data_IF_027391276470
#
_entry.id   IF_027391276470
#
_cell.length_a   1.000
_cell.length_b   1.000
_cell.length_c   1.000
_cell.angle_alpha   90.00
_cell.angle_beta   90.00
_cell.angle_gamma   90.00
#
_symmetry.space_group_name_H-M   'P 1'
#
loop_
_entity.id
_entity.type
_entity.pdbx_description
1 polymer ?
#
# COMPACT_ATOMS: atom_id res chain seq x y z
N UNK A 1 -14.45 21.36 5.44
CA UNK A 1 -15.84 19.96 5.16
C UNK A 1 -15.82 19.49 4.40
N UNK A 2 -16.33 18.25 4.80
CA UNK A 2 -16.65 16.96 3.87
C UNK A 2 -17.89 16.69 3.83
N UNK A 3 -18.37 16.15 2.49
CA UNK A 3 -19.78 16.23 1.73
C UNK A 3 -20.64 14.93 2.82
N UNK A 4 -20.18 14.03 3.88
CA UNK A 4 -20.71 13.11 4.39
C UNK A 4 -21.15 14.10 5.77
N UNK A 5 -19.91 15.05 6.07
CA UNK A 5 -20.50 15.85 6.94
C UNK A 5 -21.98 16.78 7.19
N UNK A 6 -21.75 17.13 5.35
CA UNK A 6 -23.19 18.08 4.76
C UNK A 6 -24.10 16.96 5.05
N UNK A 7 -24.07 15.38 4.43
CA UNK A 7 -25.11 14.66 4.38
C UNK A 7 -25.80 14.62 5.75
N UNK A 8 -24.99 14.27 6.82
CA UNK A 8 -25.37 14.12 8.44
C UNK A 8 -26.03 15.15 8.61
N UNK A 9 -25.90 16.60 8.73
CA UNK A 9 -26.55 17.86 9.11
C UNK A 9 -28.03 17.92 9.25
N UNK A 10 -28.86 17.15 7.70
CA UNK A 10 -30.20 17.68 7.90
C UNK A 10 -31.14 16.66 8.65
N UNK A 11 -30.33 15.31 8.67
CA UNK A 11 -30.85 14.61 9.98
C UNK A 11 -30.76 14.92 10.88
N UNK A 12 -29.09 15.34 11.52
CA UNK A 12 -29.07 15.82 12.75
C UNK A 12 -30.08 16.98 13.52
N UNK A 13 -30.60 17.77 12.48
CA UNK A 13 -31.20 18.55 12.26
C UNK A 13 -33.05 18.23 12.55
N UNK A 14 -33.36 17.37 11.96
CA UNK A 14 -34.11 16.63 12.06
C UNK A 14 -34.81 15.38 12.99
N UNK A 15 -33.95 14.76 13.52
CA UNK A 15 -33.77 14.19 14.57
C UNK A 15 -33.18 14.13 16.33
N UNK A 16 -32.38 15.20 16.02
CA UNK A 16 -31.75 15.66 17.54
C UNK A 16 -30.40 14.95 17.95
N UNK A 17 -29.32 15.98 18.21
CA UNK A 17 -28.22 15.23 18.41
C UNK A 17 -28.10 14.11 19.06
N UNK A 18 -28.93 13.82 20.13
CA UNK A 18 -29.41 12.59 20.99
C UNK A 18 -29.50 11.50 20.48
N UNK A 19 -30.43 11.57 19.50
CA UNK A 19 -30.55 10.55 18.46
C UNK A 19 -29.03 10.41 18.13
N UNK A 20 -28.30 11.40 17.44
CA UNK A 20 -27.09 10.74 16.82
C UNK A 20 -26.11 10.05 17.53
N UNK A 21 -25.72 10.99 18.98
CA UNK A 21 -24.99 9.97 19.68
C UNK A 21 -25.14 8.91 19.94
N UNK A 22 -26.73 8.02 20.11
CA UNK A 22 -27.15 6.79 19.61
C UNK A 22 -26.04 5.62 19.31
N UNK A 23 -25.84 5.96 18.23
CA UNK A 23 -25.19 5.56 17.21
C UNK A 23 -23.59 5.71 17.27
N UNK A 24 -22.86 4.83 16.46
CA UNK A 24 -21.25 5.03 17.06
C UNK A 24 -20.56 4.61 18.43
N UNK A 25 -19.29 5.46 18.82
CA UNK A 25 -18.40 5.26 19.70
C UNK A 25 -18.76 6.47 20.47
N UNK A 26 -18.47 6.87 21.73
CA UNK A 26 -18.89 8.35 22.69
C UNK A 26 -18.07 8.98 22.28
N UNK A 27 -16.34 8.74 21.70
CA UNK A 27 -15.70 10.27 21.08
C UNK A 27 -15.98 9.72 19.28
N UNK A 28 -16.68 9.27 19.14
CA UNK A 28 -17.02 9.15 17.68
C UNK A 28 -18.62 8.55 17.25
N UNK A 29 -19.32 9.71 17.25
CA UNK A 29 -21.17 8.97 17.24
C UNK A 29 -20.99 9.30 15.61
N UNK A 30 -22.17 7.76 15.39
CA UNK A 30 -22.95 7.97 13.84
C UNK A 30 -21.91 7.42 13.06
N UNK A 31 -22.71 7.16 11.92
CA UNK A 31 -21.73 6.39 10.87
C UNK A 31 -20.55 6.56 10.33
N UNK A 32 -20.06 6.04 9.71
CA UNK A 32 -19.11 6.54 8.31
C UNK A 32 -19.02 5.17 7.34
N UNK A 33 -18.94 6.15 6.13
CA UNK A 33 -18.94 5.58 4.78
C UNK A 33 -17.62 5.01 4.48
N UNK A 34 -17.11 3.78 3.96
CA UNK A 34 -16.08 3.48 3.95
C UNK A 34 -16.27 2.71 1.86
N UNK A 35 -14.95 3.12 1.36
CA UNK A 35 -14.79 2.38 0.07
C UNK A 35 -14.07 1.01 -0.12
N UNK A 36 -14.82 0.23 0.29
CA UNK A 36 -14.12 -0.89 0.23
C UNK A 36 -13.02 -1.95 -1.17
N UNK A 37 -12.29 -1.82 -1.26
CA UNK A 37 -11.06 -2.41 -2.04
C UNK A 37 -10.19 -3.09 -2.35
N UNK A 38 -9.78 -3.81 -3.32
CA UNK A 38 -7.88 -4.43 -3.05
C UNK A 38 -8.33 -5.94 -3.29
N UNK A 39 -7.55 -6.55 -2.61
CA UNK A 39 -8.02 -8.42 -2.55
C UNK A 39 -9.27 -8.78 -2.17
N UNK A 40 -10.26 -8.47 -1.59
CA UNK A 40 -11.15 -8.39 -1.50
C UNK A 40 -12.56 -9.33 -2.09
N UNK A 41 -13.06 -10.13 -1.92
CA UNK A 41 -14.37 -10.79 -2.73
C UNK A 41 -15.32 -9.52 -2.82
N UNK A 42 -16.18 -8.92 -2.57
CA UNK A 42 -17.22 -7.78 -2.34
C UNK A 42 -16.44 -6.59 -2.14
N UNK A 43 -15.94 -5.65 -3.49
CA UNK A 43 -15.59 -4.54 -3.77
C UNK A 43 -17.09 -3.65 -3.61
N UNK A 44 -17.43 -2.41 -3.06
CA UNK A 44 -17.79 -1.44 -2.96
C UNK A 44 -18.29 -0.71 -2.11
N UNK A 45 -19.44 0.31 -1.78
CA UNK A 45 -19.86 1.44 -0.63
C UNK A 45 -20.17 0.45 0.42
N UNK A 46 -19.72 0.81 1.40
CA UNK A 46 -20.19 0.23 2.84
C UNK A 46 -20.84 1.72 3.44
N UNK A 47 -21.50 1.49 4.42
CA UNK A 47 -22.11 2.19 5.72
C UNK A 47 -21.81 1.61 6.95
N UNK A 48 -21.21 2.00 8.31
CA UNK A 48 -20.96 1.07 9.24
C UNK A 48 -21.36 2.24 10.55
N UNK A 49 -21.72 1.63 11.78
CA UNK A 49 -21.59 2.49 12.40
C UNK A 49 -20.14 2.83 12.59
N UNK A 50 -19.38 3.63 13.95
CA UNK A 50 -18.28 4.10 13.99
C UNK A 50 -17.73 3.09 15.28
N UNK A 51 -16.99 2.79 15.33
CA UNK A 51 -16.73 1.93 15.87
C UNK A 51 -16.32 0.21 15.64
N UNK A 52 -17.42 0.05 14.13
CA UNK A 52 -17.09 -1.41 13.67
C UNK A 52 -15.43 -1.83 13.21
N UNK A 53 -15.64 -3.03 13.58
CA UNK A 53 -13.95 -3.32 13.50
C UNK A 53 -13.69 -3.60 12.23
N UNK A 54 -12.20 -3.53 11.48
CA UNK A 54 -11.88 -3.87 10.36
C UNK A 54 -12.26 -5.27 9.75
N UNK A 55 -11.93 -6.37 11.07
CA UNK A 55 -12.35 -7.80 11.01
C UNK A 55 -13.73 -8.06 10.78
N UNK A 56 -14.90 -7.31 10.90
CA UNK A 56 -16.28 -7.60 10.43
C UNK A 56 -16.36 -6.72 8.62
N UNK A 57 -15.47 -5.79 8.92
CA UNK A 57 -15.68 -5.39 7.60
C UNK A 57 -15.14 -6.21 6.29
N UNK A 58 -13.88 -7.26 6.94
CA UNK A 58 -13.20 -7.71 5.17
C UNK A 58 -14.05 -8.53 5.65
N UNK A 59 -14.29 -9.05 6.87
CA UNK A 59 -14.45 -10.96 6.71
C UNK A 59 -16.46 -11.30 6.25
N UNK A 60 -16.59 -10.16 7.48
CA UNK A 60 -18.54 -10.35 7.22
C UNK A 60 -18.79 -10.07 5.86
N UNK A 61 -18.72 -8.34 6.09
CA UNK A 61 -19.21 -7.75 4.77
C UNK A 61 -19.14 -8.05 3.75
N UNK A 62 -17.21 -7.98 3.14
CA UNK A 62 -16.19 -8.01 2.31
C UNK A 62 -16.35 -9.43 1.59
N UNK A 63 -16.66 -10.40 2.28
CA UNK A 63 -16.58 -11.71 2.15
C UNK A 63 -15.34 -12.47 2.25
N UNK A 64 -14.24 -12.00 2.91
CA UNK A 64 -13.09 -12.33 2.93
C UNK A 64 -12.17 -11.98 1.95
N UNK A 65 -10.62 -12.46 1.58
CA UNK A 65 -9.76 -12.53 0.57
C UNK A 65 -9.79 -13.24 -0.53
N UNK A 66 -10.18 -12.95 -1.75
CA UNK A 66 -10.56 -13.23 -3.01
C UNK A 66 -9.59 -14.40 -3.46
N UNK A 67 -9.61 -15.62 -4.39
CA UNK A 67 -9.30 -17.15 -4.21
C UNK A 67 -8.84 -17.75 -2.57
N UNK A 68 -9.02 -17.74 -1.57
CA UNK A 68 -8.60 -17.61 -0.65
C UNK A 68 -7.20 -17.28 0.30
N UNK A 69 -7.06 -16.65 -0.68
CA UNK A 69 -5.14 -15.85 0.22
C UNK A 69 -5.02 -14.72 1.37
N UNK A 70 -4.26 -15.17 1.66
CA UNK A 70 -3.73 -14.53 3.28
C UNK A 70 -3.96 -13.24 3.28
N UNK A 71 -4.60 -13.06 4.27
CA UNK A 71 -4.41 -11.17 4.49
C UNK A 71 -3.06 -10.74 5.09
N UNK A 72 -2.60 -9.70 4.21
CA UNK A 72 -1.50 -8.64 4.66
C UNK A 72 -1.69 -7.46 4.82
N UNK A 73 -2.32 -6.90 4.68
CA UNK A 73 -2.35 -5.76 5.42
C UNK A 73 -4.00 -4.94 5.10
N UNK A 74 -4.08 -3.71 5.61
CA UNK A 74 -5.34 -2.81 4.96
C UNK A 74 -5.07 -1.69 4.96
N UNK A 75 -4.96 -0.38 4.04
CA UNK A 75 -4.42 0.67 4.08
C UNK A 75 -5.93 1.29 4.05
N UNK A 76 -6.22 2.21 4.93
CA UNK A 76 -6.93 2.85 5.83
C UNK A 76 -6.71 4.47 6.08
N UNK A 77 -7.67 5.79 5.19
CA UNK A 77 -7.56 6.81 5.41
C UNK A 77 -7.28 7.02 3.75
N UNK A 78 -6.94 6.59 2.46
CA UNK A 78 -6.70 6.84 1.21
C UNK A 78 -5.14 6.70 1.01
N UNK A 79 -4.66 7.71 0.19
CA UNK A 79 -3.39 7.40 -0.34
C UNK A 79 -2.04 8.41 0.60
N UNK A 80 -2.96 9.14 1.86
CA UNK A 80 -2.53 9.90 2.99
C UNK A 80 -2.42 8.73 4.21
N UNK A 81 -2.71 7.70 4.35
CA UNK A 81 -3.32 7.05 5.43
C UNK A 81 -2.74 6.22 5.94
N UNK A 82 -2.52 5.07 6.77
CA UNK A 82 -1.95 4.39 7.25
C UNK A 82 -2.14 2.58 6.93
N UNK A 83 -0.92 2.00 7.11
CA UNK A 83 -1.43 0.20 6.90
C UNK A 83 -1.74 -0.12 8.14
N UNK A 84 -2.72 -1.25 8.65
CA UNK A 84 -2.75 -1.79 9.47
C UNK A 84 -3.05 -3.36 9.10
N UNK A 85 -2.25 -4.02 10.01
CA UNK A 85 -1.86 -5.74 10.06
C UNK A 85 -2.84 -6.39 10.64
N UNK A 86 -2.59 -7.80 10.81
CA UNK A 86 -3.55 -8.63 10.84
C UNK A 86 -4.21 -8.66 12.66
N UNK A 87 -2.86 -8.56 13.39
CA UNK A 87 -3.47 -8.27 14.99
C UNK A 87 -3.91 -6.80 15.69
N UNK A 88 -4.36 -5.47 14.39
CA UNK A 88 -5.15 -4.54 14.36
C UNK A 88 -6.12 -4.47 14.19
N UNK A 89 -6.68 -6.12 13.66
CA UNK A 89 -8.22 -5.83 12.82
C UNK A 89 -9.12 -6.06 13.68
N UNK A 90 -8.83 -6.03 15.37
CA UNK A 90 -10.04 -6.30 15.97
C UNK A 90 -10.19 -4.64 17.06
N UNK A 91 -9.22 -3.42 16.27
CA UNK A 91 -9.51 -2.52 16.93
C UNK A 91 -10.57 -1.96 16.43
N UNK A 92 -11.55 -0.80 17.02
CA UNK A 92 -12.74 -0.07 16.88
C UNK A 92 -12.53 1.17 15.41
N UNK A 93 -12.82 0.95 14.85
CA UNK A 93 -13.02 2.27 14.07
C UNK A 93 -12.91 3.36 13.72
N UNK A 94 -13.00 4.03 14.95
CA UNK A 94 -13.01 5.19 15.38
C UNK A 94 -11.92 6.30 15.51
N UNK A 95 -12.28 7.38 15.35
CA UNK A 95 -11.14 8.37 15.36
C UNK A 95 -10.03 8.00 16.00
N UNK A 96 -10.08 8.20 17.59
CA UNK A 96 -9.40 8.27 18.57
C UNK A 96 -8.69 6.99 18.22
N UNK A 97 -8.80 6.01 17.87
CA UNK A 97 -8.39 4.20 17.84
C UNK A 97 -7.60 4.08 16.99
N UNK A 98 -8.05 4.60 15.68
CA UNK A 98 -7.10 4.56 14.35
C UNK A 98 -6.40 5.44 14.39
N UNK A 99 -6.10 6.64 15.32
CA UNK A 99 -5.12 7.68 15.56
C UNK A 99 -3.56 6.80 16.22
N UNK A 100 -4.24 5.94 17.47
CA UNK A 100 -2.99 5.65 17.96
C UNK A 100 -2.26 4.31 17.23
N UNK A 101 -2.76 4.00 16.26
CA UNK A 101 -2.64 2.98 15.40
C UNK A 101 -1.89 3.12 14.42
N UNK A 102 -0.84 4.42 14.55
CA UNK A 102 -0.70 5.69 13.38
C UNK A 102 -1.36 5.59 12.23
N UNK A 103 -2.61 5.33 11.96
CA UNK A 103 -3.41 5.40 11.22
C UNK A 103 -4.01 6.61 11.01
N UNK A 104 -4.96 7.17 9.49
CA UNK A 104 -5.47 8.52 10.06
C UNK A 104 -7.55 7.75 9.21
N UNK A 105 -8.82 8.05 9.74
CA UNK A 105 -9.56 7.57 8.97
C UNK A 105 -10.03 8.48 7.39
N UNK A 106 -9.88 9.29 7.52
CA UNK A 106 -9.87 9.81 6.32
C UNK A 106 -11.16 10.14 5.51
N UNK A 107 -11.47 9.77 4.22
CA UNK A 107 -12.45 10.08 3.68
C UNK A 107 -13.34 8.61 3.91
N UNK A 108 -12.26 7.52 4.52
CA UNK A 108 -13.11 6.08 4.13
C UNK A 108 -12.46 5.25 3.49
N UNK A 109 -11.52 5.21 2.54
CA UNK A 109 -11.11 4.61 1.57
C UNK A 109 -10.32 3.48 2.42
N UNK A 110 -10.75 2.00 1.65
CA UNK A 110 -10.12 1.15 2.48
C UNK A 110 -9.34 -0.05 1.60
N UNK A 111 -8.38 -0.42 1.41
CA UNK A 111 -7.78 -0.98 0.54
C UNK A 111 -7.19 -2.12 0.97
N UNK A 112 -7.63 -3.41 0.76
CA UNK A 112 -6.92 -4.63 1.47
C UNK A 112 -6.27 -5.09 0.50
N UNK A 113 -5.35 -5.28 1.16
CA UNK A 113 -4.24 -6.04 0.44
C UNK A 113 -3.64 -7.79 1.15
N UNK A 114 -3.34 -8.50 0.07
CA UNK A 114 -3.10 -9.83 0.27
C UNK A 114 -1.48 -10.14 0.62
N UNK A 115 -1.40 -11.18 0.49
CA UNK A 115 0.13 -12.19 0.46
C UNK A 115 1.10 -11.77 -0.60
N UNK A 116 0.80 -11.37 -1.74
CA UNK A 116 0.99 -11.26 -3.34
C UNK A 116 1.12 -9.71 -3.67
N UNK A 117 0.70 -8.64 -2.52
CA UNK A 117 0.96 -7.42 -2.49
C UNK A 117 2.56 -7.53 -2.23
N UNK A 118 3.13 -6.43 -2.39
CA UNK A 118 4.30 -5.63 -2.18
C UNK A 118 4.39 -4.57 -1.20
N UNK A 119 4.85 -4.32 -0.30
CA UNK A 119 4.35 -3.27 0.79
C UNK A 119 5.52 -1.94 0.14
N UNK A 120 6.52 -2.19 -0.68
CA UNK A 120 7.05 -1.19 -1.27
C UNK A 120 7.10 -0.64 -2.23
N UNK A 121 6.53 -1.34 -2.46
CA UNK A 121 5.38 -0.84 -3.66
C UNK A 121 4.04 -0.10 -3.70
N UNK A 122 3.56 -0.48 -2.94
CA UNK A 122 2.61 0.19 -1.90
C UNK A 122 2.68 1.56 -1.44
N UNK A 123 3.43 1.14 -0.81
CA UNK A 123 4.16 3.01 -0.08
C UNK A 123 4.97 3.46 -1.33
N UNK A 124 5.55 2.88 -2.25
CA UNK A 124 6.36 3.98 -3.23
C UNK A 124 4.51 4.44 -4.20
N UNK A 125 3.54 3.99 -4.34
CA UNK A 125 2.62 4.14 -5.10
C UNK A 125 1.98 5.42 -4.33
N UNK A 126 1.65 5.00 -2.93
CA UNK A 126 0.81 6.07 -2.27
C UNK A 126 1.67 7.50 -1.71
N UNK A 127 3.47 7.14 -1.95
CA UNK A 127 4.13 8.42 -1.84
C UNK A 127 4.13 9.08 -3.39
N UNK A 128 3.88 8.77 -4.78
CA UNK A 128 3.85 9.32 -6.21
C UNK A 128 2.49 10.29 -5.96
N UNK A 129 1.83 9.47 -5.24
CA UNK A 129 0.27 10.49 -5.49
C UNK A 129 0.62 11.76 -4.88
N UNK A 130 0.40 11.51 -3.36
CA UNK A 130 0.93 12.51 -2.38
C UNK A 130 1.62 13.50 -2.72
N UNK A 131 3.06 13.23 -3.48
CA UNK A 131 3.64 14.02 -3.93
C UNK A 131 3.18 15.57 -5.11
N UNK A 132 2.66 14.68 -5.96
CA UNK A 132 2.05 14.89 -6.98
C UNK A 132 0.45 16.08 -6.44
N UNK A 133 0.05 15.57 -5.34
CA UNK A 133 -1.47 16.50 -4.60
C UNK A 133 -0.80 17.75 -4.17
N UNK A 134 0.82 18.05 -3.80
CA UNK A 134 1.49 18.89 -2.89
C UNK A 134 0.89 20.32 -3.38
N UNK A 135 0.79 21.19 -2.63
CA UNK A 135 0.49 22.75 -3.44
C UNK A 135 1.86 23.27 -3.31
N UNK A 136 3.08 22.67 -2.61
CA UNK A 136 4.52 22.72 -3.27
C UNK A 136 4.91 24.31 -2.15
N UNK A 137 4.02 24.52 -1.48
CA UNK A 137 3.81 25.67 -0.41
C UNK A 137 5.00 25.44 0.47
N UNK A 138 5.03 24.76 1.34
CA UNK A 138 6.12 24.64 2.37
C UNK A 138 7.03 23.35 1.70
N UNK A 139 8.26 23.86 2.47
CA UNK A 139 9.82 22.82 1.84
C UNK A 139 9.63 21.52 2.60
N UNK A 140 9.62 20.89 3.96
CA UNK A 140 9.16 19.66 3.95
C UNK A 140 8.39 18.82 3.10
N UNK A 141 7.18 19.20 2.67
CA UNK A 141 6.31 18.23 2.15
C UNK A 141 6.80 18.82 0.79
N UNK A 142 7.16 19.86 -0.13
CA UNK A 142 7.90 19.59 -1.33
C UNK A 142 8.74 18.52 -1.89
N UNK A 143 9.88 19.30 -0.61
CA UNK A 143 11.46 18.45 -0.86
C UNK A 143 10.91 16.95 -0.19
N UNK A 144 10.76 16.79 0.68
CA UNK A 144 10.57 15.77 1.61
C UNK A 144 9.59 14.37 0.70
N UNK A 145 8.33 14.56 0.29
CA UNK A 145 7.65 14.36 -0.42
C UNK A 145 8.18 13.31 -1.73
N UNK A 146 9.14 14.47 -2.34
CA UNK A 146 10.20 14.21 -3.54
C UNK A 146 11.46 13.25 -2.90
N UNK A 147 12.05 13.34 -2.70
CA UNK A 147 13.04 12.78 -2.11
C UNK A 147 12.53 11.19 -1.49
N UNK A 148 11.72 11.31 -0.82
CA UNK A 148 11.02 9.76 -0.11
C UNK A 148 10.67 8.79 -1.12
N UNK A 149 10.01 9.68 -2.69
CA UNK A 149 9.66 8.80 -3.62
C UNK A 149 10.73 8.52 -4.58
N UNK A 150 11.85 9.20 -4.44
CA UNK A 150 13.22 8.85 -5.25
C UNK A 150 14.08 7.95 -4.54
N UNK A 151 13.85 7.60 -3.39
CA UNK A 151 14.37 6.63 -2.62
C UNK A 151 13.89 5.78 -2.49
N UNK A 152 12.14 5.58 -2.69
CA UNK A 152 11.64 4.30 -2.98
C UNK A 152 11.45 3.58 -3.92
N UNK A 153 11.92 4.76 -5.04
CA UNK A 153 11.77 4.55 -6.44
C UNK A 153 13.41 3.04 -6.77
N UNK A 154 14.25 4.07 -5.69
CA UNK A 154 15.33 3.39 -5.93
C UNK A 154 15.61 1.79 -5.57
N UNK A 155 14.65 1.65 -4.09
CA UNK A 155 14.47 0.58 -3.72
C UNK A 155 13.73 -0.91 -4.89
N UNK A 156 12.63 0.52 -5.48
CA UNK A 156 12.41 -0.67 -6.34
C UNK A 156 12.82 -1.30 -7.38
N UNK A 157 13.34 -0.40 -7.89
CA UNK A 157 14.61 -0.56 -8.70
C UNK A 157 15.58 -1.24 -9.24
N UNK A 158 16.05 -1.66 -7.65
CA UNK A 158 17.20 -2.80 -7.33
C UNK A 158 18.44 -1.86 -6.87
N UNK A 159 18.51 -0.94 -7.09
CA UNK A 159 19.38 0.25 -6.52
C UNK A 159 19.92 0.67 -5.16
N UNK A 160 18.71 0.22 -4.39
CA UNK A 160 18.68 0.69 -3.25
C UNK A 160 19.81 -0.04 -1.91
N UNK A 161 20.27 1.18 -1.51
CA UNK A 161 21.05 0.63 -0.03
C UNK A 161 20.65 0.63 1.59
N UNK A 162 21.37 0.23 2.11
CA UNK A 162 20.65 0.08 3.70
C UNK A 162 20.42 1.10 4.04
N UNK A 163 21.37 2.37 3.95
CA UNK A 163 21.24 3.67 4.65
C UNK A 163 20.12 4.32 3.84
N UNK A 164 19.54 3.91 2.63
CA UNK A 164 18.01 4.58 2.15
C UNK A 164 16.74 4.30 3.41
N UNK A 165 17.10 3.51 4.47
CA UNK A 165 15.91 3.19 5.19
C UNK A 165 15.48 3.66 6.16
N UNK A 166 16.97 4.49 6.75
CA UNK A 166 17.35 5.40 8.31
C UNK A 166 16.84 6.96 7.01
N UNK A 167 17.39 7.37 6.02
CA UNK A 167 17.03 8.38 5.34
C UNK A 167 15.69 8.22 5.14
N UNK A 168 15.16 7.35 4.68
CA UNK A 168 13.82 6.98 4.55
C UNK A 168 12.87 7.37 5.82
N UNK A 169 13.40 6.96 6.60
CA UNK A 169 12.50 7.11 8.32
C UNK A 169 12.58 8.44 8.93
N UNK A 170 14.00 9.00 8.94
CA UNK A 170 14.22 10.41 9.30
C UNK A 170 13.32 11.84 8.00
N UNK A 171 13.27 11.31 7.10
CA UNK A 171 12.05 11.66 5.99
C UNK A 171 11.15 12.21 6.29
N UNK A 172 10.90 11.41 6.59
CA UNK A 172 9.37 10.73 6.95
C UNK A 172 9.17 11.51 8.45
N UNK A 173 9.47 11.59 9.69
CA UNK A 173 9.64 11.89 10.56
C UNK A 173 9.71 13.47 10.57
N UNK A 174 10.78 13.74 9.74
CA UNK A 174 10.16 15.93 9.33
C UNK A 174 9.16 15.96 8.45
N UNK A 175 8.82 15.27 7.47
CA UNK A 175 7.71 15.82 6.94
C UNK A 175 6.40 15.85 7.86
N UNK A 176 6.29 14.54 8.52
CA UNK A 176 5.18 14.78 9.82
C UNK A 176 4.98 16.39 10.21
N UNK A 177 5.87 16.09 10.93
CA UNK A 177 6.60 16.74 12.22
C UNK A 177 6.27 18.29 11.81
N UNK A 178 6.67 19.43 10.46
CA UNK A 178 7.70 20.12 9.93
C UNK A 178 6.35 20.63 8.73
N UNK A 179 5.12 20.11 8.37
CA UNK A 179 4.40 20.20 7.01
C UNK A 179 3.48 20.97 7.56
N UNK A 180 3.08 22.21 7.14
CA UNK A 180 2.09 23.38 7.47
C UNK A 180 0.50 23.08 7.42
N UNK A 181 0.44 21.98 6.71
CA UNK A 181 -0.96 20.97 6.44
C UNK A 181 -1.60 19.80 6.86
N UNK A 182 -2.47 19.49 7.19
CA UNK A 182 -3.00 18.07 6.96
C UNK A 182 -2.42 17.24 5.69
N UNK A 183 -2.48 17.40 4.81
CA UNK A 183 -1.34 16.09 3.49
C UNK A 183 -0.30 16.27 3.75
N UNK A 184 0.39 17.13 4.51
CA UNK A 184 1.76 17.27 4.46
C UNK A 184 2.63 16.48 5.43
N UNK A 185 1.25 16.86 6.68
CA UNK A 185 1.31 15.70 7.92
C UNK A 185 1.15 14.37 7.47
N UNK A 186 0.23 13.99 7.15
CA UNK A 186 0.07 12.83 6.28
C UNK A 186 0.63 11.85 5.45
N UNK A 187 0.97 12.89 4.42
CA UNK A 187 1.52 12.20 3.24
C UNK A 187 3.04 11.04 3.69
N UNK A 188 3.64 11.11 4.87
CA UNK A 188 4.54 10.24 4.46
C UNK A 188 4.01 8.68 5.79
N UNK A 189 2.29 8.88 6.54
CA UNK A 189 2.56 7.50 6.78
C UNK A 189 1.85 6.61 6.31
N UNK A 190 1.71 6.55 5.06
CA UNK A 190 1.95 5.07 4.37
C UNK A 190 3.22 4.61 4.43
N UNK A 191 4.47 5.18 4.02
CA UNK A 191 5.82 4.97 4.32
C UNK A 191 5.94 4.68 5.87
N UNK A 192 6.06 5.41 6.87
CA UNK A 192 6.04 5.38 7.90
C UNK A 192 5.06 3.73 8.70
N UNK A 193 4.14 3.31 8.43
CA UNK A 193 3.58 2.82 8.50
C UNK A 193 3.67 1.07 8.21
N UNK A 194 4.49 1.42 6.68
CA UNK A 194 5.14 0.07 5.90
C UNK A 194 6.26 -0.28 6.10
N UNK A 195 6.97 0.42 6.67
CA UNK A 195 8.34 0.60 6.90
C UNK A 195 8.63 -0.13 8.68
N UNK A 196 7.61 -0.03 9.26
CA UNK A 196 7.26 -0.16 11.01
C UNK A 196 6.84 -1.31 10.70
N UNK A 197 6.16 -2.15 9.75
CA UNK A 197 5.39 -3.55 10.07
C UNK A 197 5.94 -4.53 9.03
N UNK A 198 6.33 -3.85 8.24
CA UNK A 198 7.01 -4.35 6.79
C UNK A 198 8.45 -4.25 6.87
N UNK A 199 9.58 -4.21 7.45
CA UNK A 199 11.15 -4.14 7.29
C UNK A 199 11.39 -5.10 6.54
N UNK A 200 11.44 -5.93 6.80
CA UNK A 200 11.56 -7.54 6.52
C UNK A 200 11.59 -7.07 4.77
N UNK A 201 10.45 -6.92 4.53
CA UNK A 201 10.90 -6.62 3.02
C UNK A 201 11.26 -5.66 2.05
N UNK A 202 11.27 -4.65 3.15
CA UNK A 202 12.57 -3.57 2.25
C UNK A 202 14.04 -4.00 2.75
N UNK A 203 14.13 -4.70 3.47
CA UNK A 203 15.39 -4.63 3.19
C UNK A 203 15.74 -6.41 2.88
N UNK A 204 14.84 -7.57 2.28
CA UNK A 204 14.83 -8.20 0.96
C UNK A 204 15.11 -7.43 -0.39
N UNK A 205 14.40 -6.66 -0.50
CA UNK A 205 14.17 -5.51 -1.90
C UNK A 205 15.84 -4.84 -1.91
N UNK A 206 16.76 -4.52 -0.90
CA UNK A 206 18.08 -4.09 -0.96
C UNK A 206 18.92 -5.12 -0.80
N UNK A 207 19.25 -5.94 0.02
CA UNK A 207 20.27 -6.83 0.39
C UNK A 207 19.71 -8.16 -0.63
N UNK A 208 18.64 -8.55 -0.36
CA UNK A 208 18.45 -9.85 -1.69
C UNK A 208 18.14 -9.58 -3.36
N UNK A 209 17.77 -8.52 -2.83
CA UNK A 209 17.58 -8.07 -4.81
C UNK A 209 16.32 -8.97 -5.48
N UNK A 210 15.24 -8.88 -4.30
CA UNK A 210 14.05 -10.06 -4.59
C UNK A 210 12.99 -9.04 -4.28
N UNK A 211 11.44 -9.47 -5.18
CA UNK A 211 10.23 -8.74 -4.20
C UNK A 211 9.64 -10.15 -4.45
N UNK A 212 9.27 -10.10 -2.98
CA UNK A 212 8.19 -11.95 -2.55
C UNK A 212 7.23 -11.80 -3.70
N UNK A 213 6.34 -10.64 -3.71
CA UNK A 213 5.05 -10.36 -4.77
C UNK A 213 5.53 -10.49 -5.89
N UNK A 214 6.80 -10.23 -6.78
CA UNK A 214 7.10 -10.52 -8.06
C UNK A 214 6.35 -9.05 -8.60
N UNK A 215 6.45 -8.49 -8.02
CA UNK A 215 5.47 -7.28 -9.01
C UNK A 215 6.85 -5.96 -9.43
N UNK A 216 7.90 -5.82 -8.39
CA UNK A 216 8.97 -4.75 -8.91
C UNK A 216 9.64 -5.66 -10.20
N UNK A 217 9.38 -5.18 -10.83
CA UNK A 217 10.27 -5.58 -12.39
C UNK A 217 11.36 -5.68 -12.86
N UNK A 218 12.34 -4.78 -12.34
CA UNK A 218 13.40 -4.71 -11.99
C UNK A 218 14.61 -5.67 -10.75
N UNK A 219 13.50 -6.18 -9.89
CA UNK A 219 13.89 -7.60 -9.18
C UNK A 219 13.67 -8.56 -9.69
N UNK A 220 12.67 -8.69 -10.73
CA UNK A 220 12.17 -10.63 -11.59
C UNK A 220 13.43 -10.90 -11.97
N UNK A 221 13.74 -11.93 -11.04
CA UNK A 221 14.85 -12.65 -11.83
C UNK A 221 14.38 -13.99 -12.48
N UNK A 222 14.63 -14.30 -13.48
CA UNK A 222 14.06 -15.49 -14.24
C UNK A 222 15.20 -16.81 -14.40
N UNK A 223 14.44 -18.03 -14.20
CA UNK A 223 15.38 -19.29 -13.92
C UNK A 223 14.42 -20.47 -15.01
N UNK A 224 15.13 -21.17 -15.91
CA UNK A 224 15.01 -22.46 -16.52
C UNK A 224 15.05 -23.15 -15.33
N UNK A 225 13.93 -23.97 -14.79
CA UNK A 225 13.98 -24.82 -14.48
C UNK A 225 13.98 -26.03 -14.58
N UNK A 226 15.22 -26.34 -14.16
CA UNK A 226 15.64 -27.88 -15.03
C UNK A 226 14.68 -28.93 -15.39
N UNK A 227 14.63 -29.23 -13.74
CA UNK A 227 13.27 -30.58 -13.98
C UNK A 227 12.08 -30.60 -14.70
N UNK A 228 11.82 -29.61 -15.10
CA UNK A 228 10.40 -29.17 -16.09
C UNK A 228 10.98 -28.83 -17.74
N UNK A 229 12.62 -28.94 -17.85
CA UNK A 229 13.32 -28.36 -18.93
C UNK A 229 13.35 -29.27 -20.36
N UNK A 230 12.36 -29.67 -20.62
CA UNK A 230 12.74 -30.87 -21.56
C UNK A 230 13.77 -30.79 -22.91
N UNK A 231 14.28 -29.12 -22.53
CA UNK A 231 15.50 -29.00 -23.88
C UNK A 231 14.87 -28.71 -25.23
N UNK A 232 13.60 -28.09 -25.32
CA UNK A 232 13.13 -28.18 -26.76
C UNK A 232 13.32 -26.81 -27.70
N UNK A 233 14.28 -25.44 -27.19
CA UNK A 233 14.73 -24.45 -27.40
C UNK A 233 13.50 -23.60 -28.18
N UNK A 234 12.30 -23.81 -27.29
CA UNK A 234 11.19 -22.92 -28.05
C UNK A 234 11.34 -21.88 -27.31
N UNK A 235 11.82 -21.70 -26.17
CA UNK A 235 11.77 -20.14 -25.07
C UNK A 235 13.33 -19.60 -25.59
N UNK A 236 14.29 -20.34 -26.06
CA UNK A 236 15.24 -19.15 -26.61
C UNK A 236 15.23 -18.90 -28.01
N UNK A 237 14.17 -19.35 -29.11
CA UNK A 237 14.06 -18.88 -30.18
C UNK A 237 12.74 -18.07 -30.38
N UNK A 238 12.35 -17.57 -28.98
CA UNK A 238 11.16 -16.44 -28.88
C UNK A 238 11.35 -15.71 -28.03
N UNK A 239 12.88 -15.64 -27.75
CA UNK A 239 13.60 -15.01 -26.24
C UNK A 239 13.93 -13.45 -26.68
N UNK A 240 13.17 -12.21 -26.73
CA UNK A 240 13.02 -11.11 -27.23
C UNK A 240 14.70 -10.20 -27.67
N UNK A 241 14.83 -10.54 -26.19
CA UNK A 241 16.69 -10.22 -25.36
C UNK A 241 17.56 -10.97 -25.43
N UNK A 242 17.24 -12.58 -26.50
CA UNK A 242 18.56 -13.27 -26.49
C UNK A 242 19.09 -13.91 -25.19
N UNK A 243 18.77 -13.96 -24.59
CA UNK A 243 18.73 -14.48 -23.33
C UNK A 243 18.85 -15.62 -22.38
N UNK A 244 18.82 -16.10 -23.38
CA UNK A 244 18.83 -17.63 -23.36
C UNK A 244 19.97 -18.55 -24.50
N UNK A 245 20.68 -19.60 -24.04
CA UNK A 245 21.65 -20.08 -24.37
C UNK A 245 21.78 -21.45 -23.76
N UNK A 246 22.21 -22.17 -24.82
CA UNK A 246 22.70 -23.95 -24.64
C UNK A 246 22.16 -24.60 -25.35
N UNK A 247 22.76 -26.22 -25.61
CA UNK A 247 22.56 -27.05 -26.37
C UNK A 247 20.96 -27.78 -25.70
N UNK A 248 20.20 -28.58 -26.54
CA UNK A 248 19.20 -29.34 -26.53
C UNK A 248 19.41 -29.61 -25.17
N UNK A 249 18.31 -29.84 -23.94
CA UNK A 249 18.33 -30.43 -22.74
C UNK A 249 19.14 -29.70 -21.75
N UNK A 250 20.09 -28.86 -22.22
CA UNK A 250 21.35 -27.85 -21.42
C UNK A 250 20.99 -26.28 -21.35
N UNK A 251 19.56 -26.03 -21.40
CA UNK A 251 19.51 -24.47 -21.56
C UNK A 251 19.45 -23.92 -20.32
N UNK A 252 20.68 -22.56 -20.82
CA UNK A 252 20.85 -21.67 -19.37
C UNK A 252 20.77 -20.30 -19.86
N UNK A 253 20.25 -19.24 -18.70
CA UNK A 253 20.02 -17.97 -18.94
C UNK A 253 21.42 -17.00 -18.75
N UNK A 254 21.70 -16.53 -19.91
CA UNK A 254 22.73 -15.75 -19.99
C UNK A 254 22.57 -14.45 -19.54
N UNK A 255 22.89 -13.90 -18.71
CA UNK A 255 22.97 -12.59 -18.56
C UNK A 255 21.94 -11.74 -18.82
N UNK A 256 20.76 -11.04 -17.68
CA UNK A 256 19.81 -10.35 -18.09
C UNK A 256 20.95 -9.30 -16.60
N UNK A 257 21.36 -8.15 -17.60
CA UNK A 257 21.96 -6.74 -16.90
C UNK A 257 20.69 -6.10 -17.02
N UNK A 258 20.00 -6.03 -17.21
CA UNK A 258 18.93 -4.90 -16.90
C UNK A 258 17.80 -5.57 -18.09
N UNK A 259 16.44 -5.23 -16.93
CA UNK A 259 15.10 -5.63 -17.70
C UNK A 259 14.83 -5.04 -18.97
N UNK A 260 14.90 -5.36 -19.86
CA UNK A 260 14.62 -4.94 -21.22
C UNK A 260 12.77 -4.27 -20.78
N UNK A 261 12.41 -3.24 -20.86
CA UNK A 261 11.27 -2.47 -20.76
C UNK A 261 10.67 -3.48 -22.13
N UNK A 262 9.73 -4.31 -21.50
CA UNK A 262 8.99 -4.99 -22.35
C UNK A 262 7.72 -3.96 -22.69
N UNK A 263 7.86 -3.78 -24.30
CA UNK A 263 6.93 -2.75 -24.90
C UNK A 263 5.63 -3.49 -24.90
N UNK A 264 4.31 -3.02 -24.16
CA UNK A 264 3.26 -3.09 -24.11
C UNK A 264 3.17 -3.85 -25.52
N UNK A 265 2.69 -5.18 -26.02
CA UNK A 265 1.51 -5.31 -27.15
C UNK A 265 0.11 -5.69 -26.57
N UNK A 266 -0.05 -4.43 -27.17
CA UNK A 266 -1.33 -4.68 -27.10
C UNK A 266 -1.97 -5.76 -27.67
#
# INVERSE_FOLDING_TARGET
>A
NNVETYANVPKIILQGADWFRTIGTEGSPGTKTFSLTGSIENTGLIEVPMGTTLRHIIYDIGGGLKSGAAFKGVQIGGPSGGCLILDQLDAPLDFDSVKKLDAIMGSGGLVVMDENTCMVEVARFFMNFTQRESCGKCVPCREGTKRMLEILERIVDGKGEMSDLDELEELANMVQNMALCGLGKSAPLPVISTLKRFRDEYEEHIRDKKCRAKVCTALRQFHINPEFCIGCGKCAKNCPAGAISGKIKHLSLIHISEPTRLLSIS
#
